data_IF_059548583639
#
_entry.id   IF_059548583639
#
_cell.length_a   1.000
_cell.length_b   1.000
_cell.length_c   1.000
_cell.angle_alpha   90.00
_cell.angle_beta   90.00
_cell.angle_gamma   90.00
#
_symmetry.space_group_name_H-M   'P 1'
#
loop_
_entity.id
_entity.type
_entity.pdbx_description
1 polymer ?
#
# COMPACT_ATOMS: atom_id res chain seq x y z
N UNK A 1 23.55 6.74 -11.81
CA UNK A 1 21.98 6.27 -11.34
C UNK A 1 21.35 6.62 -10.44
N UNK A 2 20.52 7.88 -10.77
CA UNK A 2 19.49 8.47 -9.53
C UNK A 2 19.43 7.65 -8.39
N UNK A 3 19.31 7.61 -6.86
CA UNK A 3 18.77 6.86 -6.04
C UNK A 3 17.72 7.71 -6.15
N UNK A 4 16.75 7.20 -6.20
CA UNK A 4 14.96 7.81 -6.11
C UNK A 4 14.78 7.48 -4.54
N UNK A 5 14.24 8.48 -3.80
CA UNK A 5 13.85 8.24 -2.78
C UNK A 5 12.56 6.98 -2.56
N UNK A 6 12.27 6.75 -1.44
CA UNK A 6 10.99 5.71 -1.30
C UNK A 6 9.60 6.77 -1.58
N UNK A 7 9.83 7.44 -1.17
CA UNK A 7 8.76 8.89 -1.41
C UNK A 7 8.32 9.09 -3.16
N UNK A 8 8.89 9.17 -3.69
CA UNK A 8 9.29 8.78 -5.62
C UNK A 8 8.98 7.51 -5.70
N UNK A 9 9.13 6.45 -5.21
CA UNK A 9 9.41 4.95 -5.43
C UNK A 9 7.96 4.57 -5.32
N UNK A 10 6.75 5.30 -4.35
CA UNK A 10 5.93 4.87 -4.06
C UNK A 10 4.93 5.75 -4.86
N UNK A 11 5.08 6.29 -5.84
CA UNK A 11 4.14 6.60 -7.85
C UNK A 11 4.15 5.33 -7.93
N UNK A 12 2.91 4.21 -8.09
CA UNK A 12 2.20 3.85 -8.95
C UNK A 12 2.66 3.87 -9.87
N UNK A 13 2.20 4.74 -10.90
CA UNK A 13 2.30 4.90 -12.32
C UNK A 13 3.57 4.90 -12.54
N UNK A 14 4.58 5.39 -11.64
CA UNK A 14 6.45 5.15 -12.50
C UNK A 14 6.78 3.81 -12.08
N UNK A 15 5.93 2.93 -11.46
CA UNK A 15 6.56 1.58 -11.51
C UNK A 15 5.85 0.54 -12.03
N UNK A 16 4.46 1.08 -12.70
CA UNK A 16 3.50 0.53 -13.58
C UNK A 16 3.75 0.67 -14.48
N UNK A 17 4.69 1.78 -14.88
CA UNK A 17 5.76 2.39 -16.31
C UNK A 17 6.40 1.39 -16.33
N UNK A 18 7.15 0.98 -15.50
CA UNK A 18 8.59 0.39 -15.54
C UNK A 18 9.52 1.39 -15.57
N UNK A 19 9.28 2.24 -15.00
CA UNK A 19 10.63 3.87 -14.98
C UNK A 19 11.13 3.61 -13.48
N UNK A 20 10.54 2.86 -12.56
CA UNK A 20 10.97 2.45 -11.06
C UNK A 20 10.44 1.17 -10.69
N UNK A 21 12.04 1.31 -9.88
CA UNK A 21 12.05 -0.82 -9.51
C UNK A 21 10.44 -0.18 -8.38
N UNK A 22 9.55 -1.50 -7.80
CA UNK A 22 8.96 -1.43 -6.95
C UNK A 22 9.70 -1.55 -5.55
N UNK A 23 8.95 -0.56 -4.34
CA UNK A 23 9.61 -0.74 -3.19
C UNK A 23 9.09 -2.05 -2.78
N UNK A 24 9.48 -2.82 -1.77
CA UNK A 24 9.62 -4.06 -0.66
C UNK A 24 8.22 -4.08 -0.11
N UNK A 25 6.77 -4.62 -0.04
CA UNK A 25 5.61 -4.32 1.06
C UNK A 25 6.24 -4.26 2.04
N UNK A 26 7.40 -4.47 2.89
CA UNK A 26 8.39 -3.73 3.91
C UNK A 26 8.39 -2.51 4.15
N UNK A 27 9.06 -1.96 3.19
CA UNK A 27 9.11 -0.32 2.62
C UNK A 27 8.11 0.12 2.54
N UNK A 28 7.14 -0.41 1.72
CA UNK A 28 5.92 0.55 1.81
C UNK A 28 4.78 0.40 3.40
N UNK A 29 5.18 -0.52 4.30
CA UNK A 29 4.69 -0.29 5.01
C UNK A 29 5.47 0.01 6.14
N UNK A 30 6.20 0.29 6.49
CA UNK A 30 7.49 1.08 7.09
C UNK A 30 7.11 2.57 6.49
N UNK A 31 7.16 3.21 5.45
CA UNK A 31 6.95 4.26 5.16
C UNK A 31 5.04 4.78 5.40
N UNK A 32 4.54 3.84 5.58
CA UNK A 32 2.89 4.00 6.25
C UNK A 32 2.93 4.03 7.48
N UNK A 33 3.54 3.40 8.45
CA UNK A 33 4.10 3.59 9.99
C UNK A 33 4.62 4.93 10.22
N UNK A 34 5.82 4.99 9.37
CA UNK A 34 6.27 6.60 9.43
C UNK A 34 4.96 7.88 9.54
N UNK A 35 4.19 7.55 8.42
CA UNK A 35 3.51 8.93 8.00
C UNK A 35 2.06 8.39 8.51
N UNK A 36 1.83 8.10 9.46
CA UNK A 36 0.26 7.93 9.89
C UNK A 36 -0.92 8.87 9.48
N UNK A 37 -0.21 10.47 9.02
CA UNK A 37 -1.55 10.86 7.83
C UNK A 37 -1.90 10.35 6.84
N UNK A 38 -1.61 9.55 6.47
CA UNK A 38 -2.06 8.62 4.77
C UNK A 38 -3.12 7.82 5.45
N UNK A 39 -3.56 8.28 3.62
CA UNK A 39 -5.08 7.23 3.80
C UNK A 39 -5.25 6.46 3.64
N UNK A 40 -3.92 5.08 3.65
CA UNK A 40 -3.70 4.16 3.75
C UNK A 40 -3.55 3.72 5.23
N UNK A 41 -2.91 4.23 5.89
CA UNK A 41 -2.77 3.91 7.81
C UNK A 41 -4.38 4.10 7.99
N UNK A 42 -4.49 5.37 7.69
CA UNK A 42 -6.31 5.41 8.40
C UNK A 42 -6.94 4.27 8.01
N UNK A 43 -7.25 3.59 6.44
CA UNK A 43 -7.76 2.78 5.60
C UNK A 43 -7.66 1.39 6.49
N UNK A 44 -6.34 0.86 7.48
CA UNK A 44 -6.01 0.04 7.83
C UNK A 44 -6.35 0.04 8.98
N UNK A 45 -6.99 1.17 9.78
CA UNK A 45 -7.52 1.09 11.39
C UNK A 45 -9.02 1.05 11.25
N UNK A 46 -9.65 1.49 9.64
CA UNK A 46 -11.26 1.36 9.12
C UNK A 46 -11.58 0.22 9.17
N UNK A 47 -10.55 -0.91 8.86
CA UNK A 47 -11.05 -1.87 8.84
C UNK A 47 -10.97 -3.03 9.82
N UNK A 48 -10.95 -2.49 11.11
CA UNK A 48 -10.88 -3.07 12.83
C UNK A 48 -9.57 -3.55 13.27
N UNK A 49 -7.86 -3.71 12.03
CA UNK A 49 -7.27 -3.67 12.47
C UNK A 49 -6.53 -3.28 14.27
N UNK A 50 -7.13 -2.29 13.92
CA UNK A 50 -6.96 -1.21 15.65
C UNK A 50 -5.57 -0.68 15.86
N UNK A 51 -5.43 0.11 14.28
CA UNK A 51 -3.87 0.91 14.32
C UNK A 51 -3.44 2.01 15.79
N UNK A 52 -3.64 1.78 16.57
CA UNK A 52 -3.69 3.00 17.61
C UNK A 52 -2.29 3.38 17.86
N UNK A 53 -1.59 2.91 17.59
CA UNK A 53 -0.06 2.97 17.46
C UNK A 53 0.55 3.06 16.30
N UNK A 54 1.85 3.91 15.56
CA UNK A 54 2.38 4.06 14.56
C UNK A 54 3.37 3.24 14.79
N UNK A 55 3.54 1.63 15.55
CA UNK A 55 4.16 0.49 15.76
C UNK A 55 4.38 0.07 14.22
N UNK A 56 5.76 0.04 13.66
CA UNK A 56 5.78 -0.36 12.27
C UNK A 56 5.43 -1.72 12.22
N UNK A 57 6.12 -2.71 13.39
CA UNK A 57 5.37 -3.84 13.67
C UNK A 57 3.84 -4.03 13.20
N UNK A 58 2.92 -3.14 13.61
CA UNK A 58 1.44 -3.69 13.67
C UNK A 58 1.01 -3.29 12.57
N UNK A 59 1.62 -2.37 11.73
CA UNK A 59 1.30 -1.92 10.53
C UNK A 59 2.03 -2.09 9.41
N UNK A 60 3.27 -3.43 9.62
CA UNK A 60 3.54 -4.03 8.50
C UNK A 60 2.42 -5.15 8.41
N UNK A 61 2.14 -5.84 9.95
CA UNK A 61 1.08 -7.10 10.03
C UNK A 61 -0.16 -7.19 9.22
N UNK A 62 -0.50 -5.76 9.73
CA UNK A 62 -1.96 -5.02 8.96
C UNK A 62 -1.90 -5.07 7.46
N UNK A 63 -1.30 -4.29 6.91
CA UNK A 63 -0.54 -4.29 5.97
C UNK A 63 0.00 -5.49 4.74
N UNK A 64 -0.10 -6.60 5.13
CA UNK A 64 0.85 -7.74 4.65
C UNK A 64 -0.76 -8.63 4.89
N UNK A 65 -1.40 -8.66 6.03
CA UNK A 65 -2.35 -9.68 5.78
C UNK A 65 -3.47 -8.96 4.63
N UNK A 66 -3.88 -7.75 4.33
CA UNK A 66 -4.23 -7.00 2.69
C UNK A 66 -3.50 -7.85 2.42
N UNK A 67 -2.37 -7.23 1.63
CA UNK A 67 -1.92 -8.07 0.47
C UNK A 67 -2.31 -9.53 0.37
N UNK A 68 -2.00 -10.33 1.45
CA UNK A 68 -2.39 -11.49 1.10
C UNK A 68 -3.43 -12.55 0.79
N UNK A 69 -4.43 -11.33 0.99
CA UNK A 69 -5.92 -11.55 0.93
C UNK A 69 -6.26 -11.03 -0.48
N UNK A 70 -5.59 -9.69 -0.62
CA UNK A 70 -6.11 -9.52 -2.38
C UNK A 70 -5.12 -10.60 -3.34
N UNK A 71 -3.96 -11.04 -3.07
CA UNK A 71 -3.67 -12.25 -3.86
C UNK A 71 -4.10 -13.25 -3.78
N UNK A 72 -4.96 -13.60 -2.76
CA UNK A 72 -5.69 -15.09 -2.80
C UNK A 72 -6.92 -14.75 -3.61
N UNK A 73 -7.84 -13.73 -3.26
CA UNK A 73 -8.65 -13.29 -4.10
C UNK A 73 -8.84 -12.72 -5.43
N UNK A 74 -7.98 -11.87 -5.79
CA UNK A 74 -7.52 -11.22 -7.22
C UNK A 74 -7.31 -12.85 -8.31
N UNK A 75 -8.00 -12.94 -9.64
CA UNK A 75 -7.31 -13.33 -10.23
C UNK A 75 -6.14 -13.24 -11.13
N UNK A 76 -5.63 -14.28 -11.81
CA UNK A 76 -4.48 -13.64 -12.28
C UNK A 76 -4.53 -12.50 -13.52
N UNK A 77 -5.96 -12.57 -14.67
CA UNK A 77 -5.87 -11.82 -15.15
C UNK A 77 -6.01 -10.22 -14.57
N UNK A 78 -6.89 -10.31 -13.90
CA UNK A 78 -7.14 -8.99 -12.63
C UNK A 78 -5.91 -8.38 -12.33
N UNK A 79 -5.17 -9.67 -11.40
CA UNK A 79 -3.59 -8.69 -10.93
C UNK A 79 -2.44 -8.42 -12.11
N UNK A 80 -3.02 -8.79 -13.50
CA UNK A 80 -2.29 -7.78 -14.37
C UNK A 80 -2.64 -6.99 -14.55
N UNK A 81 -4.03 -6.71 -15.74
CA UNK A 81 -4.59 -5.95 -15.57
C UNK A 81 -4.42 -4.41 -14.45
N UNK A 82 -4.43 -4.73 -13.21
CA UNK A 82 -4.60 -3.92 -12.51
C UNK A 82 -2.94 -3.63 -12.12
N UNK A 83 -1.74 -4.24 -12.54
CA UNK A 83 -0.69 -3.86 -11.94
C UNK A 83 -0.54 -3.81 -10.54
N UNK A 84 -1.18 -5.03 -9.82
CA UNK A 84 -0.87 -5.37 -8.96
C UNK A 84 0.17 -5.47 -8.25
N UNK A 85 0.66 -4.69 -7.41
CA UNK A 85 1.90 -4.50 -6.22
C UNK A 85 1.29 -3.94 -4.96
N UNK A 86 2.86 -4.12 -3.93
CA UNK A 86 2.36 -3.70 -3.00
C UNK A 86 1.94 -2.00 -2.60
N UNK A 87 2.28 -1.32 -3.59
CA UNK A 87 1.89 0.17 -4.22
C UNK A 87 0.37 0.10 -4.54
N UNK A 88 -0.19 -0.48 -5.38
CA UNK A 88 -1.38 -0.81 -5.93
C UNK A 88 -2.38 -0.88 -4.24
N UNK A 89 -1.94 -1.65 -3.61
CA UNK A 89 -2.85 -1.88 -2.39
C UNK A 89 -2.84 -0.91 -1.41
N UNK A 90 -1.34 0.09 -1.38
CA UNK A 90 -1.43 1.44 -0.71
C UNK A 90 -2.65 2.37 -1.35
N UNK A 91 -2.13 2.37 -2.37
CA UNK A 91 -3.03 3.17 -3.38
C UNK A 91 -4.71 2.85 -3.54
N UNK A 92 -5.16 2.19 -3.35
CA UNK A 92 -6.47 1.39 -3.02
C UNK A 92 -6.89 1.98 -1.75
N UNK A 93 -5.95 1.32 -0.91
CA UNK A 93 -6.78 2.07 0.75
C UNK A 93 -6.54 3.44 0.42
N UNK A 94 -5.66 4.44 0.28
CA UNK A 94 -6.16 5.86 0.23
C UNK A 94 -7.18 6.25 -0.62
N UNK A 95 -8.26 5.47 -1.53
CA UNK A 95 -9.25 5.41 -2.21
C UNK A 95 -10.30 5.13 -1.15
N UNK A 96 -10.35 4.24 -1.00
CA UNK A 96 -11.37 3.55 -0.10
C UNK A 96 -12.39 4.70 0.75
N UNK A 97 -11.35 5.31 1.56
CA UNK A 97 -11.62 6.56 2.14
C UNK A 97 -12.66 7.59 1.27
N UNK A 98 -11.80 7.72 0.51
CA UNK A 98 -12.77 8.94 -0.76
C UNK A 98 -14.19 9.03 -1.06
N UNK A 99 -13.99 7.24 -1.32
CA UNK A 99 -15.27 7.02 -1.72
C UNK A 99 -16.57 6.94 -0.91
N UNK A 100 -16.04 6.12 0.53
CA UNK A 100 -16.90 6.29 1.40
C UNK A 100 -17.30 7.77 1.40
N UNK A 101 -16.49 8.65 1.73
CA UNK A 101 -16.72 10.34 2.16
C UNK A 101 -16.98 11.16 0.72
N UNK A 102 -18.04 10.29 -0.24
CA UNK A 102 -18.58 11.50 -1.33
C UNK A 102 -20.23 10.62 -1.78
#
# INVERSE_FOLDING_TARGET
KTKLTIEEKINHNLVFLGICEPPSPASVANWIAANGKLGAFHGLDEMGFSIRTSDPLVVRAAFFCVIVHMDKFLSPKAKEALGYSPIFVEHVRCKVKRWISR
#
